data_IF_577716247617
#
_entry.id   IF_577716247617
#
_cell.length_a   1.000
_cell.length_b   1.000
_cell.length_c   1.000
_cell.angle_alpha   90.00
_cell.angle_beta   90.00
_cell.angle_gamma   90.00
#
_symmetry.space_group_name_H-M   'P 1'
#
loop_
_entity.id
_entity.type
_entity.pdbx_description
1 polymer ?
#
# COMPACT_ATOMS: atom_id res chain seq x y z
N UNK A 1 -21.71 -10.96 -10.74
CA UNK A 1 -20.61 -11.64 -10.48
C UNK A 1 -19.87 -10.48 -8.82
N UNK A 2 -20.59 -11.10 -7.89
CA UNK A 2 -20.40 -10.50 -6.33
C UNK A 2 -18.41 -10.23 -6.38
N UNK A 3 -18.24 -8.89 -6.36
CA UNK A 3 -16.72 -8.92 -6.38
C UNK A 3 -16.48 -9.03 -4.86
N UNK A 4 -15.96 -10.49 -4.52
CA UNK A 4 -15.09 -10.89 -3.47
C UNK A 4 -14.61 -9.81 -2.58
N UNK A 5 -14.97 -9.20 -2.08
CA UNK A 5 -14.59 -7.69 -1.47
C UNK A 5 -13.40 -8.79 0.01
N UNK A 6 -13.91 -9.46 0.27
CA UNK A 6 -12.44 -10.07 0.63
C UNK A 6 -11.05 -10.82 0.74
N UNK A 7 -11.27 -11.05 -0.90
CA UNK A 7 -10.18 -10.92 -1.47
C UNK A 7 -8.85 -10.32 -1.27
N UNK A 8 -9.95 -9.21 -1.67
CA UNK A 8 -9.19 -7.51 -1.45
C UNK A 8 -8.18 -7.38 0.32
N UNK A 9 -8.95 -7.46 0.62
CA UNK A 9 -8.75 -7.78 2.40
C UNK A 9 -8.06 -8.95 2.65
N UNK A 10 -7.76 -9.69 2.29
CA UNK A 10 -6.97 -10.73 2.42
C UNK A 10 -5.51 -10.66 1.91
N UNK A 11 -5.58 -10.25 0.41
CA UNK A 11 -4.70 -9.32 -0.45
C UNK A 11 -3.62 -8.39 0.82
N UNK A 12 -4.61 -6.96 1.14
CA UNK A 12 -3.99 -6.06 2.28
C UNK A 12 -3.35 -6.58 3.46
N UNK A 13 -3.87 -7.42 4.13
CA UNK A 13 -3.48 -8.42 5.11
C UNK A 13 -2.53 -9.33 5.14
N UNK A 14 -1.99 -10.09 4.00
CA UNK A 14 -1.31 -10.43 3.30
C UNK A 14 0.33 -9.78 3.17
N UNK A 15 -0.32 -8.38 2.45
CA UNK A 15 0.86 -7.23 2.19
C UNK A 15 1.30 -6.92 3.39
N UNK A 16 0.53 -6.57 4.55
CA UNK A 16 1.22 -6.15 5.80
C UNK A 16 1.85 -7.25 6.91
N UNK A 17 1.47 -8.20 6.74
CA UNK A 17 2.29 -9.36 7.26
C UNK A 17 3.38 -9.91 6.32
N UNK A 18 3.93 -9.53 5.46
CA UNK A 18 4.74 -9.45 5.05
C UNK A 18 5.62 -8.60 4.99
N UNK A 19 5.34 -7.13 5.20
CA UNK A 19 6.04 -6.10 5.73
C UNK A 19 6.53 -6.28 6.92
N UNK A 20 5.97 -6.81 7.95
CA UNK A 20 6.29 -7.45 9.29
C UNK A 20 7.27 -8.12 9.28
N UNK A 21 7.18 -9.48 9.21
CA UNK A 21 8.41 -10.13 8.29
C UNK A 21 10.00 -9.53 8.00
N UNK A 22 9.61 -8.47 6.70
CA UNK A 22 10.87 -8.06 6.18
C UNK A 22 11.11 -7.26 7.41
N UNK A 23 10.50 -6.59 8.11
CA UNK A 23 10.90 -5.10 9.11
C UNK A 23 11.58 -6.30 10.18
N UNK A 24 11.32 -7.73 10.74
CA UNK A 24 11.77 -7.97 11.70
C UNK A 24 12.87 -8.73 11.38
N UNK A 25 13.36 -8.96 10.03
CA UNK A 25 14.21 -9.94 9.29
C UNK A 25 15.17 -8.49 9.00
N UNK A 26 15.26 -7.70 8.89
CA UNK A 26 16.03 -6.74 7.91
C UNK A 26 15.27 -5.06 8.49
N UNK A 27 15.36 -5.19 9.78
CA UNK A 27 15.00 -3.63 10.18
C UNK A 27 15.53 -2.67 9.65
N UNK A 28 16.75 -2.32 9.87
CA UNK A 28 17.82 -0.57 9.02
C UNK A 28 17.22 -0.74 7.68
N UNK A 29 17.26 -1.95 6.75
CA UNK A 29 17.24 -1.80 5.43
C UNK A 29 15.72 -1.72 4.88
N UNK A 30 14.69 -2.62 5.80
CA UNK A 30 13.50 -1.76 5.55
C UNK A 30 12.91 -0.72 6.10
N UNK A 31 13.72 -0.10 7.34
CA UNK A 31 13.39 1.34 7.78
C UNK A 31 14.34 2.55 6.36
N UNK A 32 15.43 2.44 5.75
CA UNK A 32 15.41 2.77 4.43
C UNK A 32 14.61 3.12 3.12
N UNK A 33 14.17 1.68 2.94
CA UNK A 33 13.67 1.75 1.77
C UNK A 33 12.06 2.07 2.13
N UNK A 34 11.94 1.92 3.39
CA UNK A 34 10.16 2.28 3.63
C UNK A 34 9.84 3.95 3.14
N UNK A 35 11.06 4.76 3.71
CA UNK A 35 10.66 6.18 3.13
C UNK A 35 10.44 6.03 1.31
N UNK A 36 12.05 5.76 0.97
CA UNK A 36 11.61 6.00 -0.84
C UNK A 36 9.81 5.11 -1.32
N UNK A 37 9.84 3.77 -0.78
CA UNK A 37 8.56 3.20 -0.93
C UNK A 37 7.84 4.07 -0.94
N UNK A 38 7.22 5.15 0.32
CA UNK A 38 6.37 5.66 0.74
C UNK A 38 5.95 6.86 0.01
N UNK A 39 7.23 7.23 -0.43
CA UNK A 39 7.54 8.53 -1.18
C UNK A 39 6.83 8.13 -2.86
N UNK A 40 7.38 7.60 -3.41
CA UNK A 40 7.06 6.88 -4.60
C UNK A 40 5.30 6.51 -4.80
N UNK A 41 4.64 6.22 -3.62
CA UNK A 41 3.62 4.99 -3.26
C UNK A 41 2.71 6.78 -3.41
N UNK A 42 3.10 7.99 -2.87
CA UNK A 42 2.28 8.95 -2.27
C UNK A 42 2.38 9.67 -3.99
N UNK A 43 3.66 9.82 -4.28
CA UNK A 43 3.64 10.60 -6.02
C UNK A 43 2.22 9.71 -7.02
N UNK A 44 2.22 8.36 -6.69
CA UNK A 44 2.03 7.21 -7.54
C UNK A 44 0.19 8.29 -6.92
N UNK A 45 0.03 8.27 -6.31
CA UNK A 45 -1.42 8.15 -5.95
C UNK A 45 -1.94 9.66 -6.17
N UNK A 46 -1.26 10.62 -5.69
CA UNK A 46 -1.39 12.29 -6.54
C UNK A 46 -1.31 12.12 -7.71
N UNK A 47 -0.36 11.51 -8.74
CA UNK A 47 -0.63 11.56 -10.03
C UNK A 47 -1.48 10.81 -10.61
N UNK A 48 -1.79 9.77 -10.30
CA UNK A 48 -2.83 8.79 -10.81
C UNK A 48 -4.09 9.87 -10.57
N UNK A 49 -4.34 9.72 -9.32
CA UNK A 49 -6.10 10.58 -8.62
C UNK A 49 -5.92 11.93 -9.44
N UNK A 50 -4.91 12.70 -9.81
CA UNK A 50 -5.14 13.45 -10.86
C UNK A 50 -5.61 13.55 -11.96
N UNK A 51 -4.78 12.92 -13.14
CA UNK A 51 -5.05 11.89 -13.67
C UNK A 51 -6.61 11.67 -14.39
N UNK A 52 -7.14 10.80 -13.21
CA UNK A 52 -8.42 10.37 -13.09
C UNK A 52 -8.97 11.75 -12.86
N UNK A 53 -8.97 12.48 -12.26
CA UNK A 53 -10.12 13.33 -11.89
C UNK A 53 -10.27 14.72 -12.96
N UNK A 54 -9.24 14.73 -14.03
CA UNK A 54 -9.10 15.42 -15.16
C UNK A 54 -9.71 14.62 -15.92
N UNK A 55 -9.29 13.61 -16.29
CA UNK A 55 -9.89 12.26 -17.18
C UNK A 55 -11.64 12.25 -17.01
N UNK A 56 -12.39 12.34 -15.55
CA UNK A 56 -13.62 12.26 -14.98
C UNK A 56 -14.56 13.53 -15.33
N UNK A 57 -13.53 14.98 -15.47
CA UNK A 57 -14.33 16.34 -15.94
C UNK A 57 -14.93 15.88 -17.65
N UNK A 58 -14.42 15.08 -18.30
CA UNK A 58 -14.26 14.86 -19.72
C UNK A 58 -14.93 13.53 -19.82
N UNK A 59 -15.36 12.33 -18.79
CA UNK A 59 -15.85 11.56 -19.22
C UNK A 59 -17.34 11.60 -18.39
N UNK A 60 -17.95 12.28 -17.92
CA UNK A 60 -18.74 12.54 -17.42
C UNK A 60 -20.47 11.87 -18.56
N UNK A 61 -19.77 11.34 -20.01
CA UNK A 61 -20.55 10.66 -20.90
C UNK A 61 -20.42 8.98 -20.98
N UNK A 62 -19.31 8.26 -20.19
CA UNK A 62 -19.19 6.82 -20.26
C UNK A 62 -19.08 6.13 -19.04
N UNK A 63 -20.48 5.95 -18.72
CA UNK A 63 -21.16 5.12 -17.82
C UNK A 63 -20.07 3.86 -17.68
N UNK A 64 -18.12 3.66 -17.65
CA UNK A 64 -17.99 2.10 -16.93
C UNK A 64 -17.37 2.86 -15.55
N UNK A 65 -17.75 2.43 -14.80
CA UNK A 65 -17.06 2.11 -13.07
C UNK A 65 -16.31 1.43 -13.36
N UNK A 66 -15.32 1.23 -14.00
CA UNK A 66 -13.95 0.12 -14.18
C UNK A 66 -13.25 -0.11 -12.69
N UNK A 67 -13.26 -1.52 -12.50
CA UNK A 67 -12.62 -1.73 -10.79
C UNK A 67 -11.26 -0.86 -11.38
N UNK A 68 -10.65 0.10 -10.36
CA UNK A 68 -9.50 0.38 -10.51
C UNK A 68 -8.41 0.09 -9.25
N UNK A 69 -8.07 -0.46 -10.27
CA UNK A 69 -6.60 -2.02 -10.09
C UNK A 69 -5.56 -1.43 -9.60
N UNK A 70 -5.15 -0.34 -9.58
CA UNK A 70 -4.11 1.00 -9.67
C UNK A 70 -4.67 1.14 -8.01
N UNK A 71 -5.76 0.88 -7.53
CA UNK A 71 -5.94 1.70 -6.08
C UNK A 71 -5.62 0.45 -5.22
N UNK A 72 -5.71 -0.71 -5.60
CA UNK A 72 -5.61 -1.82 -5.15
C UNK A 72 -4.53 -1.98 -4.53
N UNK A 73 -3.34 -1.60 -5.79
CA UNK A 73 -2.17 -2.33 -5.63
C UNK A 73 -1.22 -0.60 -4.43
N UNK A 74 -1.81 0.29 -4.71
CA UNK A 74 -1.27 1.30 -3.81
C UNK A 74 -1.66 0.75 -2.00
N UNK A 75 -3.08 0.40 -1.95
CA UNK A 75 -3.59 -0.04 -0.64
C UNK A 75 -2.93 -1.21 0.06
N UNK A 76 -2.39 -2.52 -0.93
CA UNK A 76 -1.15 -3.17 -0.92
C UNK A 76 0.05 -2.67 -0.54
N UNK A 77 0.53 -1.69 -1.13
CA UNK A 77 1.98 -1.27 -0.57
C UNK A 77 1.69 -0.43 0.39
N UNK A 78 1.03 0.45 0.93
CA UNK A 78 0.50 0.92 2.04
C UNK A 78 0.27 -0.27 3.38
N UNK A 79 -0.17 -0.59 2.86
CA UNK A 79 0.01 -1.95 3.96
C UNK A 79 0.80 -2.48 4.29
N UNK A 80 2.08 -3.13 3.42
CA UNK A 80 3.50 -3.48 3.52
C UNK A 80 3.99 -2.38 3.82
N UNK A 81 3.71 -0.92 3.71
CA UNK A 81 4.67 -0.07 4.06
C UNK A 81 4.56 -0.06 5.81
N UNK A 82 3.63 0.09 6.31
CA UNK A 82 2.82 0.05 7.39
C UNK A 82 3.26 -1.19 8.63
N UNK A 83 2.87 -2.49 8.22
CA UNK A 83 3.59 -3.59 8.36
C UNK A 83 5.84 -3.62 8.54
N UNK A 84 5.74 -3.43 7.29
CA UNK A 84 7.40 -2.83 7.85
C UNK A 84 7.83 -2.10 8.73
N UNK A 85 7.21 -0.65 8.66
CA UNK A 85 7.22 0.30 10.33
C UNK A 85 7.42 -0.05 11.24
N UNK A 86 5.98 -1.16 11.39
CA UNK A 86 5.70 -1.77 12.49
C UNK A 86 6.42 -3.12 13.20
N UNK A 87 6.99 -3.93 12.09
CA UNK A 87 7.82 -4.93 12.07
C UNK A 87 8.87 -4.41 12.53
N UNK A 88 9.78 -3.60 12.08
CA UNK A 88 11.39 -3.13 12.03
C UNK A 88 10.81 -2.29 13.16
N UNK A 89 10.28 -1.28 13.93
CA UNK A 89 10.23 -1.05 15.15
C UNK A 89 9.75 -1.74 16.72
N UNK A 90 8.97 -3.11 16.29
CA UNK A 90 9.16 -3.88 17.28
C UNK A 90 10.68 -4.84 17.92
N UNK A 91 11.80 -4.45 16.70
CA UNK A 91 12.94 -5.03 17.16
C UNK A 91 13.61 -3.87 18.08
N UNK A 92 13.27 -2.66 18.04
CA UNK A 92 14.10 -1.65 18.62
C UNK A 92 13.66 -1.23 20.15
N UNK A 93 11.77 -1.82 20.40
CA UNK A 93 11.11 -2.13 21.63
C UNK A 93 11.70 -3.57 22.49
N UNK A 94 12.39 -4.49 21.81
CA UNK A 94 13.30 -5.61 22.66
C UNK A 94 14.40 -5.37 23.17
N UNK A 95 14.23 -5.03 24.77
CA UNK A 95 14.77 -4.23 25.85
C UNK A 95 15.78 -5.38 26.09
N UNK A 96 17.74 -5.48 25.91
CA UNK A 96 18.24 -6.25 25.86
C UNK A 96 18.03 -6.99 26.87
N UNK A 97 17.62 -8.34 27.05
CA UNK A 97 17.81 -9.68 28.10
C UNK A 97 18.91 -10.05 28.08
#
# INVERSE_FOLDING_TARGET
MMKNNWFRWSLQTLAFFFGIALGILRPIATQQILSFVGIIVGLGYFFFSHRDQTASENAQKRNQKEPFEWFLLIQMLLAFIVGGAVGSTLIYFRPYL
#
